data_IF_244599120431
#
_entry.id   IF_244599120431
#
_cell.length_a   1.000
_cell.length_b   1.000
_cell.length_c   1.000
_cell.angle_alpha   90.00
_cell.angle_beta   90.00
_cell.angle_gamma   90.00
#
_symmetry.space_group_name_H-M   'P 1'
#
loop_
_entity.id
_entity.type
_entity.pdbx_description
1 polymer ?
#
# COMPACT_ATOMS: atom_id res chain seq x y z
N UNK A 1 22.24 -9.34 0.76
CA UNK A 1 21.17 -8.79 1.63
C UNK A 1 21.40 -7.92 3.38
N UNK A 2 20.59 -6.94 3.21
CA UNK A 2 21.08 -6.47 4.49
C UNK A 2 19.74 -6.43 4.99
N UNK A 3 19.81 -6.53 6.75
CA UNK A 3 18.18 -6.59 7.28
C UNK A 3 18.09 -5.49 7.34
N UNK A 4 16.71 -4.49 7.36
CA UNK A 4 16.09 -3.37 7.64
C UNK A 4 14.76 -3.23 7.90
N UNK A 5 14.37 -2.38 8.41
CA UNK A 5 12.99 -2.22 8.95
C UNK A 5 12.62 -1.79 7.46
N UNK A 6 11.15 -1.59 7.45
CA UNK A 6 10.09 -1.15 6.46
C UNK A 6 10.60 0.08 6.41
N UNK A 7 10.38 0.88 7.45
CA UNK A 7 10.93 2.31 7.12
C UNK A 7 12.37 2.62 6.40
N UNK A 8 13.39 2.06 6.92
CA UNK A 8 14.71 2.08 6.56
C UNK A 8 14.84 1.66 4.81
N UNK A 9 14.18 0.83 4.83
CA UNK A 9 13.94 -0.23 3.17
C UNK A 9 13.26 1.21 2.26
N UNK A 10 12.25 2.04 2.65
CA UNK A 10 11.61 3.16 1.93
C UNK A 10 12.87 4.13 2.13
N UNK A 11 13.18 4.97 3.34
CA UNK A 11 14.72 5.67 3.19
C UNK A 11 15.56 5.21 2.03
N UNK A 12 15.69 4.18 2.10
CA UNK A 12 16.93 3.64 1.20
C UNK A 12 16.26 4.03 -0.45
N UNK A 13 15.55 3.41 -0.56
CA UNK A 13 15.06 3.48 -1.67
C UNK A 13 15.25 5.39 -2.56
N UNK A 14 14.74 5.94 -1.46
CA UNK A 14 14.80 7.66 -1.84
C UNK A 14 15.99 7.83 -2.31
N UNK A 15 16.64 7.71 -1.35
CA UNK A 15 18.31 7.78 -1.34
C UNK A 15 18.80 7.43 -2.45
N UNK A 16 18.53 5.97 -3.12
CA UNK A 16 18.84 5.25 -4.37
C UNK A 16 18.49 6.53 -5.31
N UNK A 17 17.22 6.70 -5.47
CA UNK A 17 16.72 7.03 -6.82
C UNK A 17 16.86 8.89 -6.46
N UNK A 18 16.96 9.85 -5.54
CA UNK A 18 17.23 10.70 -5.80
C UNK A 18 18.53 11.16 -5.94
N UNK A 19 19.81 9.94 -5.85
CA UNK A 19 21.05 9.91 -6.72
C UNK A 19 21.24 9.71 -7.90
N UNK A 20 20.30 8.73 -8.18
CA UNK A 20 20.03 8.45 -9.82
C UNK A 20 19.80 9.47 -10.62
N UNK A 21 18.21 10.02 -9.92
CA UNK A 21 18.37 11.45 -11.30
C UNK A 21 18.00 12.66 -10.16
N UNK A 22 18.40 13.81 -10.89
CA UNK A 22 18.40 14.94 -10.17
C UNK A 22 16.84 15.58 -10.19
N UNK A 23 15.71 15.41 -10.98
CA UNK A 23 14.52 15.40 -11.03
C UNK A 23 13.42 14.72 -9.86
N UNK A 24 14.05 13.99 -9.29
CA UNK A 24 13.23 13.14 -8.21
C UNK A 24 13.61 14.14 -6.97
N UNK A 25 12.55 14.70 -6.32
CA UNK A 25 12.80 15.19 -5.10
C UNK A 25 11.52 15.15 -4.05
N UNK A 26 11.85 15.40 -3.21
CA UNK A 26 10.79 15.28 -2.08
C UNK A 26 9.98 16.65 -1.55
N UNK A 27 8.05 16.19 -1.06
CA UNK A 27 8.01 17.24 -0.94
C UNK A 27 6.63 16.74 0.22
N UNK A 28 6.17 17.47 0.88
CA UNK A 28 5.66 17.30 2.16
C UNK A 28 5.06 17.91 3.34
N UNK A 29 4.42 17.90 4.00
CA UNK A 29 4.23 18.21 5.65
C UNK A 29 5.70 17.29 6.59
N UNK A 30 6.38 18.69 7.08
CA UNK A 30 7.88 18.15 7.61
C UNK A 30 8.78 17.39 7.34
N UNK A 31 8.44 17.25 5.52
CA UNK A 31 9.52 15.83 5.43
C UNK A 31 11.32 16.84 5.60
N UNK A 32 11.42 17.85 5.80
CA UNK A 32 12.49 18.04 6.21
C UNK A 32 12.89 17.71 7.81
N UNK A 33 11.66 17.18 8.40
CA UNK A 33 12.28 17.01 10.19
C UNK A 33 12.13 17.82 10.58
N UNK A 34 11.85 18.96 10.53
CA UNK A 34 11.96 20.55 11.29
C UNK A 34 13.17 20.96 11.44
N UNK A 35 14.33 20.50 11.17
CA UNK A 35 15.71 21.24 11.12
C UNK A 35 15.90 22.29 10.20
N UNK A 36 15.17 21.94 9.03
CA UNK A 36 15.10 23.67 7.73
C UNK A 36 14.59 24.38 8.58
N UNK A 37 13.18 24.02 9.51
CA UNK A 37 12.52 25.35 9.99
C UNK A 37 12.46 26.12 11.11
N UNK A 38 12.68 27.37 11.86
CA UNK A 38 13.08 27.93 12.62
C UNK A 38 12.11 27.61 13.40
N UNK A 39 11.63 26.58 13.70
CA UNK A 39 10.57 25.86 14.93
C UNK A 39 11.59 23.97 14.99
N UNK A 40 11.95 23.64 14.60
CA UNK A 40 12.73 22.56 14.43
C UNK A 40 12.67 22.03 16.11
N UNK A 41 12.42 21.07 16.13
CA UNK A 41 12.64 20.90 17.68
C UNK A 41 14.13 19.43 17.81
N UNK A 42 14.95 19.30 18.32
CA UNK A 42 15.97 18.77 18.23
C UNK A 42 15.55 17.49 18.61
N UNK A 43 16.02 16.47 17.68
CA UNK A 43 15.43 14.81 17.51
C UNK A 43 14.91 14.40 16.47
N UNK A 44 13.67 15.65 15.94
CA UNK A 44 12.35 15.20 14.55
C UNK A 44 13.48 15.01 13.84
N UNK A 45 13.48 13.79 13.06
CA UNK A 45 14.23 13.19 11.71
C UNK A 45 13.61 12.94 10.34
N UNK A 46 12.90 13.82 9.87
CA UNK A 46 12.56 13.33 8.34
C UNK A 46 11.24 13.04 8.53
N UNK A 47 10.28 13.76 8.72
CA UNK A 47 8.64 13.50 8.30
C UNK A 47 8.31 12.89 9.89
N UNK A 48 6.82 12.63 10.25
CA UNK A 48 6.19 12.30 11.46
C UNK A 48 6.92 10.89 11.69
N UNK A 49 6.89 9.60 10.18
CA UNK A 49 7.22 8.87 10.56
C UNK A 49 9.56 8.33 10.41
N UNK A 50 9.50 9.39 9.73
CA UNK A 50 10.55 9.56 9.97
C UNK A 50 11.43 8.33 8.95
N UNK A 51 10.83 8.07 7.48
CA UNK A 51 11.20 7.89 6.31
C UNK A 51 12.00 9.04 5.86
N UNK A 52 11.44 9.93 5.59
CA UNK A 52 12.78 10.71 4.65
C UNK A 52 13.81 11.26 5.24
N UNK A 53 14.49 10.98 6.32
CA UNK A 53 15.24 11.15 7.04
C UNK A 53 16.81 11.33 6.65
N UNK A 54 17.62 12.30 7.05
CA UNK A 54 18.49 12.79 6.55
C UNK A 54 18.63 13.10 5.21
N UNK A 55 17.40 13.03 4.24
CA UNK A 55 18.03 13.45 2.27
C UNK A 55 18.10 14.63 2.55
N UNK A 56 17.57 15.64 3.38
CA UNK A 56 18.12 17.27 3.23
C UNK A 56 19.34 17.79 3.25
N UNK A 57 20.52 16.96 3.74
CA UNK A 57 21.28 16.50 4.56
C UNK A 57 22.50 16.74 3.22
N UNK A 58 21.96 15.38 2.41
CA UNK A 58 22.49 15.24 1.15
C UNK A 58 21.71 15.97 -0.09
N UNK A 59 20.97 16.01 -0.33
CA UNK A 59 20.36 16.47 -0.95
C UNK A 59 20.04 18.25 -1.09
N UNK A 60 19.89 18.87 -0.30
CA UNK A 60 19.63 20.19 0.03
C UNK A 60 17.78 20.43 0.06
N UNK A 61 17.98 21.77 0.78
CA UNK A 61 16.17 22.33 0.58
C UNK A 61 15.71 22.74 -0.64
N UNK A 62 16.44 22.32 -1.82
CA UNK A 62 15.97 22.55 -3.74
C UNK A 62 15.32 21.13 -3.68
N UNK A 63 15.68 20.37 -2.97
CA UNK A 63 15.04 18.92 -3.68
C UNK A 63 14.47 18.14 -2.00
N UNK A 64 13.94 18.92 -1.31
CA UNK A 64 13.74 18.54 0.24
C UNK A 64 12.98 19.52 0.75
N UNK A 65 11.65 19.56 0.34
CA UNK A 65 10.64 20.91 0.13
C UNK A 65 9.43 20.31 1.51
N UNK A 66 9.91 21.20 2.84
CA UNK A 66 8.69 21.54 3.49
C UNK A 66 7.37 22.06 2.94
N UNK A 67 5.88 21.79 2.67
CA UNK A 67 4.92 22.55 2.37
C UNK A 67 3.86 22.69 3.39
N UNK A 68 3.45 23.80 3.47
CA UNK A 68 2.08 23.83 4.70
C UNK A 68 1.10 23.32 4.53
N UNK A 69 0.48 22.84 5.69
CA UNK A 69 -0.54 21.78 5.97
C UNK A 69 -2.04 22.36 4.83
N UNK A 70 -1.61 21.70 3.70
CA UNK A 70 -2.38 21.86 2.61
C UNK A 70 -2.24 20.78 1.45
N UNK A 71 -3.01 19.80 1.47
CA UNK A 71 -3.10 18.54 0.60
C UNK A 71 -3.37 18.47 -0.76
N UNK A 72 -4.26 19.64 -1.05
CA UNK A 72 -4.56 20.47 -2.10
C UNK A 72 -3.28 20.73 -2.82
N UNK A 73 -2.67 21.69 -2.14
CA UNK A 73 -1.48 22.43 -2.60
C UNK A 73 -0.28 21.52 -3.15
N UNK A 74 -0.17 20.59 -2.20
CA UNK A 74 1.03 19.31 -2.47
C UNK A 74 0.74 18.82 -3.48
N UNK A 75 -0.30 17.62 -3.68
CA UNK A 75 -0.80 16.80 -4.75
C UNK A 75 -0.81 18.35 -5.99
N UNK A 76 -1.38 18.93 -5.47
CA UNK A 76 -1.59 19.73 -7.29
C UNK A 76 -0.39 20.15 -7.36
N UNK A 77 0.94 20.97 -6.68
CA UNK A 77 2.16 21.06 -7.10
C UNK A 77 2.92 20.12 -7.82
N UNK A 78 2.86 18.91 -7.43
CA UNK A 78 3.67 17.74 -7.68
C UNK A 78 2.89 17.48 -8.79
N UNK A 79 1.73 17.14 -9.48
CA UNK A 79 1.32 17.11 -10.47
C UNK A 79 1.60 17.93 -11.56
N UNK A 80 1.56 19.25 -11.12
CA UNK A 80 2.22 20.24 -12.15
C UNK A 80 3.95 19.85 -12.21
N UNK A 81 4.47 19.71 -11.47
CA UNK A 81 5.69 19.67 -11.61
C UNK A 81 6.19 18.47 -12.13
N UNK A 82 4.99 17.33 -12.32
CA UNK A 82 5.52 16.38 -13.02
C UNK A 82 5.31 16.42 -14.63
N UNK A 83 4.24 17.29 -14.99
CA UNK A 83 3.82 17.61 -16.00
C UNK A 83 4.87 18.64 -16.59
N UNK A 84 5.90 19.23 -15.35
CA UNK A 84 7.33 20.36 -16.29
C UNK A 84 8.28 19.45 -16.15
N UNK A 85 8.43 17.69 -16.42
CA UNK A 85 9.01 17.19 -16.36
C UNK A 85 10.09 16.51 -15.01
N UNK A 86 9.24 17.12 -13.80
CA UNK A 86 10.37 16.84 -12.91
C UNK A 86 9.58 15.44 -12.27
N UNK A 87 10.58 14.56 -11.18
CA UNK A 87 9.90 13.47 -10.33
C UNK A 87 9.65 13.67 -9.05
N UNK A 88 8.43 14.43 -8.36
CA UNK A 88 8.03 14.50 -7.30
C UNK A 88 7.40 13.35 -6.55
N UNK A 89 7.97 12.90 -5.36
CA UNK A 89 7.63 12.20 -4.14
C UNK A 89 7.28 12.79 -3.20
N UNK A 90 5.41 12.83 -2.86
CA UNK A 90 5.16 13.80 -2.47
C UNK A 90 3.83 13.21 -1.41
N UNK A 91 4.24 13.66 0.03
CA UNK A 91 3.67 13.40 1.14
C UNK A 91 2.51 13.53 1.61
N UNK A 92 1.36 13.52 1.50
CA UNK A 92 0.15 13.52 2.49
C UNK A 92 0.34 12.30 3.48
N UNK A 93 0.43 12.92 5.10
CA UNK A 93 0.00 12.31 6.40
C UNK A 93 -0.61 10.83 6.44
N UNK A 94 -1.77 11.04 5.74
CA UNK A 94 -2.49 10.17 6.52
C UNK A 94 -3.55 9.93 5.64
N UNK A 95 -3.79 8.45 4.58
CA UNK A 95 -4.84 8.45 3.30
C UNK A 95 -5.80 8.71 3.67
N UNK A 96 -6.37 9.31 5.21
CA UNK A 96 -7.53 10.29 5.60
C UNK A 96 -7.73 11.37 4.84
N UNK A 97 -6.47 11.90 4.81
CA UNK A 97 -6.22 13.28 4.25
C UNK A 97 -6.92 13.58 2.69
N UNK A 98 -6.57 12.39 2.03
CA UNK A 98 -6.86 12.26 0.48
C UNK A 98 -7.85 13.18 -0.43
N UNK A 99 -9.03 12.83 0.77
CA UNK A 99 -10.43 13.58 0.29
C UNK A 99 -9.90 14.87 -0.20
N UNK A 100 -9.08 15.61 1.07
CA UNK A 100 -8.98 17.27 0.01
C UNK A 100 -7.87 17.50 -0.91
N UNK A 101 -7.38 16.44 -1.59
CA UNK A 101 -6.91 16.35 -2.80
C UNK A 101 -7.21 15.68 -3.52
N UNK A 102 -8.37 15.20 -3.59
CA UNK A 102 -9.04 14.01 -4.66
C UNK A 102 -9.39 14.36 -6.03
N UNK A 103 -9.43 15.66 -6.15
CA UNK A 103 -9.80 16.38 -7.67
C UNK A 103 -8.33 16.22 -8.69
N UNK A 104 -7.01 16.70 -7.28
CA UNK A 104 -5.55 16.95 -8.39
C UNK A 104 -5.34 15.35 -8.52
N UNK A 105 -5.65 14.71 -8.28
CA UNK A 105 -5.40 12.95 -8.24
C UNK A 105 -6.11 12.60 -9.26
N UNK A 106 -7.29 12.47 -8.87
CA UNK A 106 -8.61 11.94 -9.62
C UNK A 106 -8.91 12.60 -10.95
N UNK A 107 -9.13 13.63 -11.01
CA UNK A 107 -9.13 14.95 -12.25
C UNK A 107 -8.35 15.43 -13.31
N UNK A 108 -6.62 15.44 -12.48
CA UNK A 108 -5.94 16.05 -12.78
C UNK A 108 -5.01 14.86 -13.54
N UNK A 109 -3.80 14.66 -12.51
CA UNK A 109 -2.83 13.52 -12.49
C UNK A 109 -3.30 12.44 -13.26
N UNK A 110 -3.98 11.84 -13.21
CA UNK A 110 -4.79 10.47 -13.43
C UNK A 110 -5.14 10.64 -14.71
N UNK A 111 -5.29 11.64 -15.59
CA UNK A 111 -6.45 12.01 -16.42
C UNK A 111 -5.76 12.48 -17.76
N UNK A 112 -3.97 13.26 -17.05
CA UNK A 112 -3.09 14.10 -18.19
C UNK A 112 -2.74 13.46 -19.52
N UNK A 113 -1.97 11.97 -19.15
CA UNK A 113 -1.63 11.33 -20.25
C UNK A 113 -2.94 10.67 -21.13
N UNK A 114 -4.13 10.53 -20.90
CA UNK A 114 -5.36 10.24 -21.86
C UNK A 114 -5.59 11.73 -22.20
N UNK A 115 -6.29 13.06 -21.49
CA UNK A 115 -6.36 13.79 -22.16
C UNK A 115 -5.34 14.64 -23.49
N UNK A 116 -4.10 14.41 -23.09
CA UNK A 116 -3.23 15.29 -24.20
C UNK A 116 -2.58 13.56 -25.16
N UNK A 117 -3.26 12.62 -24.98
CA UNK A 117 -3.79 11.89 -26.54
C UNK A 117 -2.10 11.03 -26.60
N UNK A 118 -1.73 10.90 -24.99
CA UNK A 118 -0.61 9.89 -25.09
C UNK A 118 0.65 10.64 -24.97
N UNK A 119 0.71 12.30 -25.24
CA UNK A 119 2.03 13.14 -25.26
C UNK A 119 2.77 13.26 -23.81
N UNK A 120 1.65 13.35 -23.10
CA UNK A 120 2.00 14.01 -21.17
C UNK A 120 2.20 12.37 -20.58
N UNK A 121 2.96 12.69 -19.53
CA UNK A 121 3.42 12.12 -18.38
C UNK A 121 2.90 13.02 -17.06
N UNK A 122 3.12 12.03 -15.78
CA UNK A 122 2.81 12.23 -14.86
C UNK A 122 3.35 11.47 -13.80
N UNK A 123 4.58 11.57 -13.90
CA UNK A 123 5.54 11.24 -13.23
C UNK A 123 5.42 11.37 -11.51
N UNK A 124 4.62 11.14 -10.63
CA UNK A 124 4.41 11.27 -9.34
C UNK A 124 4.80 10.16 -8.68
N UNK A 125 5.00 10.65 -7.67
CA UNK A 125 4.28 9.55 -6.36
C UNK A 125 3.48 10.29 -5.37
N UNK A 126 2.58 9.53 -4.60
CA UNK A 126 2.30 10.23 -3.64
C UNK A 126 1.64 9.41 -2.84
N UNK A 127 2.91 9.74 -1.44
CA UNK A 127 3.31 8.70 -0.43
C UNK A 127 2.21 8.75 0.72
N UNK A 128 1.24 8.14 1.17
CA UNK A 128 0.27 8.26 2.23
C UNK A 128 0.44 6.85 3.49
N UNK A 129 0.15 7.34 4.45
CA UNK A 129 -0.17 6.45 5.36
C UNK A 129 -1.32 5.54 5.79
N UNK A 130 -1.44 4.61 6.26
CA UNK A 130 -2.92 4.01 6.16
C UNK A 130 -3.33 2.74 7.26
N UNK A 131 -3.97 1.99 7.52
CA UNK A 131 -4.59 1.10 8.71
C UNK A 131 -4.66 1.39 10.41
N UNK A 132 -5.47 0.86 10.79
CA UNK A 132 -5.20 0.58 12.11
C UNK A 132 -4.06 0.23 12.53
N UNK A 133 -4.56 0.02 14.08
CA UNK A 133 -3.34 -0.64 15.49
C UNK A 133 -2.35 0.22 15.85
N UNK A 134 -2.70 1.38 15.73
CA UNK A 134 -1.96 2.73 16.36
C UNK A 134 -2.91 3.42 17.22
N UNK A 135 -3.96 3.28 17.57
CA UNK A 135 -5.36 3.78 18.44
C UNK A 135 -4.92 5.42 18.30
N UNK A 136 -5.04 5.28 16.87
CA UNK A 136 -5.19 7.08 16.00
C UNK A 136 -6.53 7.25 15.86
N UNK A 137 -7.54 6.75 16.62
CA UNK A 137 -9.02 7.06 15.79
C UNK A 137 -9.68 6.87 14.48
N UNK A 138 -10.71 7.45 14.47
CA UNK A 138 -11.07 7.39 13.51
C UNK A 138 -10.34 8.40 11.83
N UNK A 139 -10.13 9.23 12.06
CA UNK A 139 -9.62 10.22 11.20
C UNK A 139 -8.42 9.92 10.86
N UNK A 140 -7.47 8.72 11.47
CA UNK A 140 -6.29 8.48 11.22
C UNK A 140 -5.58 7.44 11.05
N UNK A 141 -6.83 6.33 10.83
CA UNK A 141 -6.71 5.07 10.42
C UNK A 141 -7.67 4.68 9.79
N UNK A 142 -7.92 4.78 8.81
CA UNK A 142 -8.96 4.82 7.57
C UNK A 142 -7.93 3.76 6.73
N UNK A 143 -8.37 2.54 5.55
CA UNK A 143 -7.73 1.86 4.54
C UNK A 143 -8.42 2.21 3.09
N UNK A 144 -7.97 3.47 2.71
CA UNK A 144 -9.12 4.82 0.96
C UNK A 144 -8.35 3.66 0.09
N UNK A 145 -7.90 3.00 0.43
CA UNK A 145 -6.97 2.43 -1.13
C UNK A 145 -8.13 2.11 -2.15
N UNK A 146 -9.17 1.56 -1.90
CA UNK A 146 -10.08 0.78 -2.78
C UNK A 146 -10.60 2.31 -3.55
N UNK A 147 -11.25 4.01 -2.79
CA UNK A 147 -11.39 4.78 -3.54
C UNK A 147 -10.12 4.87 -4.80
N UNK A 148 -9.01 5.02 -4.77
CA UNK A 148 -8.19 5.60 -5.51
C UNK A 148 -8.01 4.52 -6.62
N UNK A 149 -7.89 3.10 -6.19
CA UNK A 149 -7.59 2.08 -6.85
C UNK A 149 -9.02 2.14 -7.88
N UNK A 150 -10.11 2.75 -7.72
CA UNK A 150 -11.29 2.49 -8.62
C UNK A 150 -11.20 4.04 -9.79
N UNK A 151 -10.11 4.33 -9.66
CA UNK A 151 -9.65 5.41 -10.58
C UNK A 151 -9.07 4.91 -11.56
N UNK A 152 -9.15 5.22 -13.25
CA UNK A 152 -8.91 4.80 -14.26
C UNK A 152 -7.43 6.10 -14.51
N UNK A 153 -6.39 5.57 -14.92
CA UNK A 153 -4.86 6.28 -14.69
C UNK A 153 -4.38 6.54 -13.73
N UNK A 154 -4.45 6.06 -12.37
CA UNK A 154 -3.77 6.03 -10.79
C UNK A 154 -3.16 4.26 -10.99
N UNK A 155 -1.93 4.30 -10.62
CA UNK A 155 -1.23 2.91 -10.05
C UNK A 155 -1.56 2.91 -8.64
N UNK A 156 -1.47 1.88 -7.70
CA UNK A 156 -1.61 2.17 -6.60
C UNK A 156 -0.87 0.62 -6.05
N UNK A 157 0.10 1.06 -5.21
CA UNK A 157 0.67 0.54 -4.92
C UNK A 157 0.75 0.19 -3.06
N UNK A 158 1.02 -1.33 -2.74
CA UNK A 158 0.57 -1.15 -1.33
C UNK A 158 1.76 -2.68 -0.61
N UNK A 159 3.12 -2.42 -0.32
CA UNK A 159 3.98 -3.20 -0.13
C UNK A 159 3.48 -3.46 1.57
N UNK A 160 4.26 -5.42 1.51
CA UNK A 160 3.82 -5.53 3.04
C UNK A 160 5.35 -6.43 3.92
N UNK A 161 5.91 -6.22 2.88
CA UNK A 161 7.74 -6.28 3.46
C UNK A 161 9.04 -5.58 2.86
N UNK A 162 9.88 -5.18 4.22
CA UNK A 162 11.03 -4.29 3.52
C UNK A 162 11.75 -4.15 2.31
N UNK A 163 12.15 -5.25 2.04
CA UNK A 163 12.43 -5.76 0.50
C UNK A 163 11.32 -5.04 -0.99
N UNK A 164 9.89 -5.71 -0.65
CA UNK A 164 8.44 -4.57 -1.63
C UNK A 164 8.56 -3.52 -1.30
N UNK A 165 8.75 -3.06 -0.11
CA UNK A 165 8.80 -1.45 0.02
C UNK A 165 9.77 -0.66 -0.77
N UNK A 166 11.04 -1.13 -0.90
CA UNK A 166 11.97 -0.65 -1.67
C UNK A 166 11.85 -1.11 -3.01
N UNK A 167 11.40 -1.85 -2.93
CA UNK A 167 11.34 -2.31 -4.60
C UNK A 167 10.01 -1.82 -5.39
N UNK A 168 9.02 -1.61 -4.66
CA UNK A 168 7.86 -0.81 -4.95
C UNK A 168 8.08 0.69 -5.07
N UNK A 169 8.62 1.12 -4.17
CA UNK A 169 8.42 2.68 -4.31
C UNK A 169 10.08 3.18 -5.32
N UNK A 170 10.81 2.52 -5.76
CA UNK A 170 11.52 2.94 -6.78
C UNK A 170 11.29 2.32 -7.73
N UNK A 171 10.29 1.35 -8.21
CA UNK A 171 9.46 1.32 -9.27
C UNK A 171 8.99 1.96 -9.80
N UNK A 172 8.03 2.71 -8.78
CA UNK A 172 7.05 3.62 -8.52
C UNK A 172 7.41 5.09 -9.28
N UNK A 173 9.12 5.70 -8.48
CA UNK A 173 10.05 6.41 -8.94
C UNK A 173 10.09 6.45 -10.30
N UNK A 174 10.32 5.71 -10.69
CA UNK A 174 11.09 5.37 -12.41
C UNK A 174 9.37 5.59 -13.21
N UNK A 175 8.57 5.22 -12.61
CA UNK A 175 7.10 5.17 -13.56
C UNK A 175 6.73 6.42 -14.27
N UNK A 176 5.68 6.19 -15.46
CA UNK A 176 5.90 7.72 -16.26
C UNK A 176 4.60 8.21 -15.85
N UNK A 177 3.50 7.33 -15.05
CA UNK A 177 2.74 7.32 -14.44
C UNK A 177 2.17 7.89 -13.50
N UNK A 178 0.91 8.60 -12.35
CA UNK A 178 0.59 8.73 -11.33
C UNK A 178 0.50 7.46 -10.14
N UNK A 179 1.66 7.40 -9.37
CA UNK A 179 1.28 6.29 -8.53
C UNK A 179 0.70 6.51 -7.43
N UNK A 180 -0.26 5.97 -6.38
CA UNK A 180 -0.44 6.46 -5.31
C UNK A 180 0.34 5.10 -4.57
N UNK A 181 0.74 4.92 -3.57
CA UNK A 181 1.38 4.32 -2.33
C UNK A 181 1.50 4.58 -1.27
N UNK A 182 0.63 3.33 -0.34
CA UNK A 182 0.48 2.76 0.56
C UNK A 182 1.23 2.54 1.70
N UNK A 183 1.35 2.95 3.12
CA UNK A 183 2.44 2.75 3.94
C UNK A 183 1.50 2.29 5.28
N UNK A 184 1.75 0.67 5.62
CA UNK A 184 0.82 0.36 6.71
C UNK A 184 1.60 0.97 8.07
N UNK A 185 1.23 1.56 9.07
CA UNK A 185 2.13 2.58 9.83
C UNK A 185 2.30 1.51 10.70
N UNK A 186 1.71 0.22 11.59
CA UNK A 186 2.31 -1.12 11.55
C UNK A 186 3.46 -1.60 11.11
N UNK A 187 3.95 -1.61 10.43
CA UNK A 187 4.96 -1.90 9.64
C UNK A 187 5.88 -1.41 9.64
N UNK A 188 6.53 0.12 9.71
CA UNK A 188 7.57 0.81 10.07
C UNK A 188 8.63 0.29 10.62
N UNK A 189 8.08 -0.49 11.61
CA UNK A 189 9.27 -1.00 12.38
C UNK A 189 9.00 -3.13 12.32
N UNK A 190 8.96 -3.17 11.27
CA UNK A 190 9.12 -4.82 10.88
C UNK A 190 10.35 -4.70 10.28
N UNK A 191 11.08 -5.78 10.66
CA UNK A 191 12.52 -6.41 10.26
C UNK A 191 12.68 -6.93 9.11
N UNK A 192 13.01 -6.98 7.80
CA UNK A 192 13.28 -8.64 7.02
C UNK A 192 14.38 -8.08 6.18
N UNK A 193 14.84 -9.00 5.15
CA UNK A 193 16.07 -9.10 4.12
C UNK A 193 15.58 -8.21 2.90
N UNK A 194 16.83 -7.32 3.05
CA UNK A 194 16.60 -6.23 1.85
C UNK A 194 17.68 -6.50 0.72
N UNK A 195 17.46 -7.02 -0.67
CA UNK A 195 18.46 -6.13 -1.41
C UNK A 195 19.70 -5.01 -1.65
N UNK A 196 20.83 -5.24 -1.76
CA UNK A 196 21.14 -4.30 -1.52
C UNK A 196 21.48 -3.57 -2.72
N UNK A 197 21.50 -1.97 -3.15
CA UNK A 197 21.60 -1.06 -4.31
C UNK A 197 20.59 -1.56 -4.82
N UNK A 198 20.33 -1.53 -6.31
CA UNK A 198 19.01 -1.29 -7.06
C UNK A 198 18.17 -2.39 -6.34
N UNK A 199 16.91 -2.48 -6.87
CA UNK A 199 16.23 -3.36 -6.36
C UNK A 199 15.05 -2.71 -6.89
N UNK A 200 13.97 -3.53 -7.58
CA UNK A 200 12.89 -3.32 -8.76
C UNK A 200 11.57 -4.09 -8.38
N UNK A 201 10.50 -4.20 -8.07
CA UNK A 201 9.74 -5.10 -8.05
C UNK A 201 8.55 -4.31 -9.06
N UNK A 202 8.21 -5.19 -10.41
CA UNK A 202 7.34 -4.54 -11.00
C UNK A 202 5.99 -4.69 -10.51
N UNK A 203 5.18 -3.82 -11.20
CA UNK A 203 3.33 -3.56 -10.62
C UNK A 203 3.14 -4.88 -11.48
N UNK A 204 1.64 -4.98 -10.95
CA UNK A 204 0.94 -5.76 -11.49
C UNK A 204 1.73 -7.26 -11.43
N UNK A 205 2.16 -7.55 -10.58
CA UNK A 205 2.62 -8.87 -10.64
C UNK A 205 2.91 -9.74 -8.94
N UNK A 206 1.95 -9.94 -8.86
CA UNK A 206 1.74 -10.88 -7.22
C UNK A 206 2.90 -11.85 -6.30
N UNK A 207 2.93 -12.09 -5.26
CA UNK A 207 4.05 -13.09 -4.27
C UNK A 207 3.01 -13.73 -4.09
N UNK A 208 3.68 -14.93 -4.05
CA UNK A 208 3.18 -16.22 -3.62
C UNK A 208 3.81 -16.04 -2.09
N UNK A 209 3.24 -15.94 -1.14
CA UNK A 209 3.64 -16.02 -0.21
C UNK A 209 3.89 -17.30 0.30
N UNK A 210 2.87 -18.41 0.25
CA UNK A 210 3.07 -19.92 0.79
C UNK A 210 2.32 -20.56 -0.25
N UNK A 211 2.64 -21.49 -0.64
CA UNK A 211 1.75 -22.52 -1.98
C UNK A 211 1.12 -24.02 -0.60
N UNK A 212 -0.55 -23.66 -1.20
CA UNK A 212 -0.87 -24.86 -0.59
C UNK A 212 -2.11 -25.25 -1.00
N UNK A 213 -2.99 -26.47 -1.33
CA UNK A 213 -3.89 -26.90 -1.79
C UNK A 213 -5.29 -27.20 -1.48
N UNK A 214 -5.56 -26.34 -0.12
CA UNK A 214 -7.07 -26.50 0.43
C UNK A 214 -7.99 -25.02 0.20
N UNK A 215 -6.80 -24.30 0.26
CA UNK A 215 -7.71 -22.71 0.25
C UNK A 215 -6.49 -21.75 -0.43
N UNK A 216 -7.34 -20.82 -1.42
CA UNK A 216 -6.78 -19.69 -1.84
C UNK A 216 -6.82 -18.01 -0.77
N UNK A 217 -5.77 -17.50 0.01
CA UNK A 217 -6.05 -16.86 0.61
C UNK A 217 -5.40 -15.03 -0.35
N UNK A 218 -6.31 -14.20 -0.35
CA UNK A 218 -5.56 -13.18 -0.68
C UNK A 218 -5.59 -11.92 -0.05
N UNK A 219 -4.33 -11.13 0.56
CA UNK A 219 -4.58 -10.19 1.42
C UNK A 219 -3.38 -8.81 0.74
N UNK A 220 -3.54 -7.49 1.05
CA UNK A 220 -2.57 -6.53 1.67
C UNK A 220 -2.09 -6.26 2.60
N UNK A 221 -0.69 -5.83 2.21
CA UNK A 221 -0.24 -4.97 3.37
C UNK A 221 0.34 -5.83 4.32
N UNK A 222 -0.31 -5.34 5.83
CA UNK A 222 -0.26 -6.02 7.28
C UNK A 222 -1.04 -7.34 7.02
N UNK A 223 -2.18 -7.31 6.30
CA UNK A 223 -3.17 -8.42 6.50
C UNK A 223 -2.17 -10.12 6.06
N UNK A 224 -1.20 -9.41 4.66
CA UNK A 224 -0.55 -10.51 4.52
C UNK A 224 0.43 -11.50 5.54
N UNK A 225 0.56 -11.23 6.54
CA UNK A 225 1.58 -11.40 7.67
C UNK A 225 0.08 -12.23 8.77
N UNK A 226 -0.90 -11.30 8.86
CA UNK A 226 -2.17 -12.31 9.06
C UNK A 226 -2.23 -13.39 8.62
N UNK A 227 -2.70 -13.80 7.44
CA UNK A 227 -2.66 -14.91 6.78
C UNK A 227 -1.82 -15.58 6.75
N UNK A 228 -0.23 -15.41 7.23
CA UNK A 228 0.80 -16.17 7.30
C UNK A 228 0.77 -17.08 8.88
N UNK A 229 0.04 -16.09 9.71
CA UNK A 229 -0.06 -16.68 11.34
C UNK A 229 -1.06 -17.86 11.06
N UNK A 230 -2.23 -16.98 10.45
CA UNK A 230 -3.22 -18.06 10.42
C UNK A 230 -3.18 -19.49 9.65
N UNK A 231 -2.42 -19.44 8.76
CA UNK A 231 -1.87 -21.02 8.15
C UNK A 231 -0.89 -21.44 8.47
N UNK A 232 -0.42 -20.85 9.47
CA UNK A 232 0.87 -22.08 10.32
C UNK A 232 -0.39 -22.53 11.42
N UNK A 233 -1.40 -21.90 11.90
CA UNK A 233 -2.44 -22.67 12.51
C UNK A 233 -3.20 -23.50 12.04
N UNK A 234 -3.24 -23.30 10.93
CA UNK A 234 -4.01 -24.11 10.22
C UNK A 234 -3.28 -25.46 9.43
N UNK A 235 -2.29 -25.18 9.71
CA UNK A 235 -1.08 -26.50 8.91
C UNK A 235 -1.09 -27.58 10.17
N UNK A 236 -1.24 -27.40 11.06
CA UNK A 236 -1.82 -28.31 12.61
C UNK A 236 -2.91 -29.27 12.13
N UNK A 237 -3.71 -28.63 11.71
CA UNK A 237 -5.11 -29.54 11.29
C UNK A 237 -4.70 -29.88 9.81
N UNK A 238 -3.73 -29.96 9.44
CA UNK A 238 -4.14 -30.59 7.96
C UNK A 238 -4.01 -29.27 6.98
N UNK A 239 -4.27 -28.30 6.46
CA UNK A 239 -4.85 -27.40 5.97
C UNK A 239 -3.77 -26.89 5.48
N UNK A 240 -3.61 -26.51 4.33
CA UNK A 240 -2.79 -25.59 3.48
C UNK A 240 -3.35 -24.96 2.71
N UNK A 241 -2.87 -23.45 2.72
CA UNK A 241 -3.27 -22.62 2.21
C UNK A 241 -1.94 -21.88 0.74
N UNK A 242 -2.70 -21.80 -0.59
CA UNK A 242 -1.64 -20.57 -1.21
C UNK A 242 -2.27 -19.11 -0.50
N UNK A 243 -1.04 -18.53 -0.05
CA UNK A 243 -1.45 -16.86 0.04
C UNK A 243 -0.13 -16.20 -0.73
N UNK A 244 -1.23 -15.41 -1.33
CA UNK A 244 -1.14 -14.31 -2.57
C UNK A 244 -1.08 -13.09 -1.95
N UNK A 245 -0.14 -12.23 -2.43
CA UNK A 245 0.16 -10.94 -2.09
C UNK A 245 -0.27 -10.03 -3.06
N UNK A 246 -1.09 -9.70 -3.49
CA UNK A 246 -1.01 -8.91 -5.07
C UNK A 246 0.01 -7.63 -5.15
N UNK A 247 0.63 -7.13 -4.29
CA UNK A 247 1.75 -5.75 -3.87
C UNK A 247 0.91 -4.60 -4.60
N UNK A 248 -0.21 -4.59 -5.44
CA UNK A 248 -0.73 -3.58 -6.45
C UNK A 248 -1.97 -3.75 -6.50
N UNK A 249 -2.54 -3.14 -6.07
CA UNK A 249 -4.25 -3.03 -6.93
C UNK A 249 -4.73 -2.88 -8.05
N UNK A 250 -3.97 -1.09 -8.50
CA UNK A 250 -4.15 -1.10 -10.15
C UNK A 250 -2.54 -0.98 -10.44
N UNK A 251 -2.20 -1.97 -11.21
CA UNK A 251 -2.54 -2.67 -11.77
C UNK A 251 -2.47 -4.11 -10.99
N UNK A 252 -3.87 -5.00 -11.29
CA UNK A 252 -3.50 -6.38 -10.16
C UNK A 252 -3.33 -7.14 -10.93
N UNK A 253 -2.62 -8.20 -10.34
CA UNK A 253 -2.31 -9.79 -11.00
C UNK A 253 -3.68 -10.74 -11.09
N UNK A 254 -4.28 -10.48 -11.69
CA UNK A 254 -5.42 -11.00 -11.74
C UNK A 254 -5.32 -12.64 -12.46
N UNK A 255 -4.46 -13.05 -13.19
CA UNK A 255 -4.13 -14.26 -13.44
C UNK A 255 -3.57 -15.05 -12.39
N UNK A 256 -2.40 -14.59 -11.34
CA UNK A 256 -1.95 -15.16 -9.95
C UNK A 256 -2.99 -15.31 -9.14
N UNK A 257 -4.51 -14.50 -9.18
CA UNK A 257 -5.52 -15.09 -8.37
C UNK A 257 -6.10 -15.76 -9.06
N UNK A 258 -6.67 -15.97 -10.07
CA UNK A 258 -7.20 -17.02 -10.78
C UNK A 258 -6.88 -18.25 -10.56
N UNK A 259 -5.52 -18.28 -10.92
CA UNK A 259 -5.08 -19.66 -11.46
C UNK A 259 -4.93 -20.37 -9.93
N UNK A 260 -4.59 -19.63 -8.97
CA UNK A 260 -4.67 -20.48 -7.64
C UNK A 260 -6.49 -20.70 -7.25
N UNK A 261 -7.36 -19.82 -7.26
CA UNK A 261 -8.46 -20.20 -7.28
C UNK A 261 -9.12 -22.08 -7.89
N UNK A 262 -8.84 -21.63 -9.23
CA UNK A 262 -8.98 -22.57 -10.22
C UNK A 262 -8.09 -23.63 -9.27
N UNK A 263 -7.15 -23.63 -8.76
CA UNK A 263 -6.21 -24.95 -8.31
C UNK A 263 -7.23 -25.48 -7.02
N UNK A 264 -7.12 -24.47 -5.97
CA UNK A 264 -8.06 -24.86 -4.89
C UNK A 264 -9.41 -25.27 -4.28
N UNK A 265 -10.26 -24.07 -5.49
CA UNK A 265 -11.45 -24.61 -5.24
C UNK A 265 -11.95 -23.46 -4.19
N UNK A 266 -11.38 -22.37 -3.23
CA UNK A 266 -11.94 -21.64 -1.91
C UNK A 266 -11.00 -20.73 -2.43
N UNK A 267 -11.46 -19.86 -1.56
CA UNK A 267 -11.48 -18.33 -1.64
C UNK A 267 -11.27 -17.87 -0.22
N UNK A 268 -10.86 -16.79 0.84
CA UNK A 268 -10.71 -16.50 1.44
C UNK A 268 -10.13 -14.75 0.97
N UNK A 269 -11.07 -13.64 1.20
CA UNK A 269 -9.99 -12.33 0.90
C UNK A 269 -9.94 -11.67 2.23
N UNK A 270 -8.55 -10.98 2.69
CA UNK A 270 -8.31 -10.26 3.87
C UNK A 270 -8.10 -8.94 3.54
N UNK A 271 -9.14 -8.06 4.02
CA UNK A 271 -8.76 -6.94 3.69
C UNK A 271 -9.30 -5.99 5.15
N UNK A 272 -8.62 -4.69 5.21
CA UNK A 272 -8.68 -3.87 6.29
C UNK A 272 -9.80 -3.12 5.99
N UNK A 273 -10.32 -2.71 5.16
CA UNK A 273 -11.29 -2.09 4.69
C UNK A 273 -12.65 -2.40 5.05
N UNK A 274 -13.69 -1.45 4.98
CA UNK A 274 -15.26 -1.76 5.04
C UNK A 274 -15.31 -3.00 4.19
N UNK A 275 -16.75 -3.62 4.59
CA UNK A 275 -17.01 -4.83 3.58
C UNK A 275 -18.01 -4.12 1.93
N UNK A 276 -17.75 -2.57 1.74
CA UNK A 276 -18.90 -2.80 1.18
C UNK A 276 -17.46 -1.64 -0.22
N UNK A 277 -17.51 -1.60 -1.21
CA UNK A 277 -17.07 -1.46 -2.50
C UNK A 277 -15.60 -1.32 -1.39
N UNK A 278 -15.14 -2.69 -0.96
CA UNK A 278 -13.70 -2.95 -1.13
C UNK A 278 -13.01 -3.79 -1.80
N UNK A 279 -11.47 -4.09 -1.91
CA UNK A 279 -10.42 -4.12 -2.57
C UNK A 279 -11.08 -6.00 -2.09
N UNK A 280 -11.56 -6.57 -1.18
CA UNK A 280 -12.49 -8.14 -0.70
C UNK A 280 -13.70 -8.34 -1.72
N UNK A 281 -13.88 -7.25 -1.95
CA UNK A 281 -15.64 -7.24 -2.94
C UNK A 281 -15.17 -7.42 -4.43
N UNK A 282 -14.43 -6.69 -4.58
CA UNK A 282 -14.02 -6.57 -6.31
C UNK A 282 -12.92 -8.19 -6.61
N UNK A 283 -12.33 -8.48 -5.80
CA UNK A 283 -11.38 -9.81 -5.53
C UNK A 283 -12.32 -10.94 -6.09
N UNK A 284 -13.94 -11.05 -4.57
CA UNK A 284 -14.58 -11.58 -4.82
C UNK A 284 -16.06 -11.97 -5.90
N UNK A 285 -15.89 -10.88 -6.61
CA UNK A 285 -16.65 -10.37 -7.84
C UNK A 285 -15.80 -10.97 -9.19
N UNK A 286 -14.91 -10.60 -9.11
CA UNK A 286 -13.69 -10.98 -10.12
C UNK A 286 -13.58 -12.81 -10.45
N UNK A 287 -13.40 -13.38 -8.79
CA UNK A 287 -13.90 -14.93 -9.05
C UNK A 287 -15.12 -15.56 -9.10
N UNK A 288 -15.62 -14.96 -8.90
CA UNK A 288 -17.22 -15.82 -8.95
C UNK A 288 -17.34 -15.17 -11.16
N UNK A 289 -17.17 -14.02 -11.37
CA UNK A 289 -17.20 -13.95 -12.86
C UNK A 289 -16.51 -14.96 -13.87
N UNK A 290 -15.14 -15.20 -13.36
CA UNK A 290 -14.25 -15.72 -14.24
C UNK A 290 -13.89 -17.03 -13.54
N UNK A 291 -14.24 -17.28 -12.26
CA UNK A 291 -13.88 -18.58 -12.36
C UNK A 291 -14.83 -19.26 -11.10
N UNK A 292 -15.70 -19.11 -11.60
CA UNK A 292 -17.41 -19.27 -10.36
C UNK A 292 -17.24 -21.06 -10.68
N UNK A 293 -17.42 -22.09 -12.13
CA UNK A 293 -17.12 -23.43 -12.00
C UNK A 293 -16.18 -23.94 -11.15
N UNK A 294 -15.16 -23.59 -10.49
CA UNK A 294 -13.66 -24.03 -9.91
C UNK A 294 -14.53 -23.78 -8.31
N UNK A 295 -15.25 -23.16 -8.17
CA UNK A 295 -15.37 -23.14 -6.82
C UNK A 295 -16.11 -24.14 -5.79
N UNK A 296 -15.52 -24.36 -4.90
CA UNK A 296 -16.28 -25.46 -4.32
C UNK A 296 -16.86 -24.96 -2.22
N UNK A 297 -17.20 -23.69 -2.32
CA UNK A 297 -17.27 -23.20 -1.41
C UNK A 297 -17.97 -21.69 -1.77
N UNK A 298 -18.54 -20.81 -0.76
CA UNK A 298 -19.06 -19.78 -0.87
C UNK A 298 -17.80 -18.96 -0.60
N UNK A 299 -17.75 -17.97 -1.51
CA UNK A 299 -16.22 -16.82 -0.94
C UNK A 299 -16.62 -16.11 0.58
N UNK A 300 -15.37 -16.19 0.97
CA UNK A 300 -15.72 -15.77 2.04
C UNK A 300 -14.70 -14.21 1.88
N UNK A 301 -14.77 -13.31 2.70
CA UNK A 301 -14.47 -11.97 3.23
C UNK A 301 -14.08 -11.79 4.31
N UNK A 302 -13.02 -11.29 4.77
CA UNK A 302 -12.88 -10.81 6.01
C UNK A 302 -12.22 -9.73 6.14
N UNK A 303 -13.53 -8.60 6.75
CA UNK A 303 -13.21 -6.92 6.37
C UNK A 303 -13.02 -6.58 8.14
N UNK A 304 -12.88 -5.04 8.10
CA UNK A 304 -13.29 -4.34 8.82
C UNK A 304 -14.81 -4.63 9.15
N UNK A 305 -15.83 -3.25 10.29
CA UNK A 305 -17.19 -3.68 10.43
C UNK A 305 -17.16 -2.31 9.33
N UNK A 306 -18.56 -2.78 8.95
CA UNK A 306 -18.98 -0.84 8.65
C UNK A 306 -19.26 0.10 9.41
N UNK A 307 -18.35 0.38 10.33
CA UNK A 307 -18.10 1.55 10.81
C UNK A 307 -16.83 2.70 11.52
N UNK A 308 -17.02 3.27 12.09
CA UNK A 308 -15.45 4.63 12.23
C UNK A 308 -14.72 3.93 12.76
N UNK A 309 -13.33 3.71 12.47
CA UNK A 309 -12.23 2.94 13.42
C UNK A 309 -12.34 3.49 14.59
N UNK A 310 -12.40 3.15 15.88
CA UNK A 310 -12.48 3.04 17.51
C UNK A 310 -11.26 3.67 18.00
N UNK A 311 -11.00 4.62 18.93
CA UNK A 311 -9.86 4.66 19.56
C UNK A 311 -9.64 4.44 20.48
N UNK A 312 -10.30 3.40 21.56
CA UNK A 312 -10.05 2.51 22.61
C UNK A 312 -9.14 1.21 22.29
N UNK A 313 -8.05 0.80 22.64
CA UNK A 313 -7.51 -0.14 22.22
C UNK A 313 -8.33 -2.04 21.80
N UNK A 314 -9.14 -2.10 22.94
CA UNK A 314 -9.67 -3.28 22.89
C UNK A 314 -10.86 -3.18 21.50
N UNK A 315 -11.52 -1.87 21.20
CA UNK A 315 -12.26 -1.97 20.53
C UNK A 315 -11.60 -1.62 18.84
N UNK A 316 -10.51 -1.12 19.08
CA UNK A 316 -9.54 -1.24 17.83
C UNK A 316 -8.96 -2.73 17.31
N UNK A 317 -8.50 -3.57 18.55
CA UNK A 317 -8.75 -4.71 18.10
C UNK A 317 -9.80 -5.79 17.83
N UNK A 318 -11.11 -5.30 18.09
CA UNK A 318 -12.04 -5.85 17.66
C UNK A 318 -12.66 -5.38 16.21
N UNK A 319 -12.18 -4.78 15.68
CA UNK A 319 -12.46 -3.73 14.49
C UNK A 319 -11.45 -4.27 13.35
N UNK A 320 -10.17 -4.37 13.93
CA UNK A 320 -9.42 -5.50 12.34
C UNK A 320 -9.50 -6.67 12.41
N UNK A 321 -9.39 -7.34 11.45
CA UNK A 321 -9.18 -8.36 11.09
C UNK A 321 -7.75 -9.39 11.95
N UNK A 322 -8.28 -10.41 11.96
CA UNK A 322 -7.39 -10.97 13.52
C UNK A 322 -6.95 -12.50 12.80
N UNK A 323 -5.67 -13.27 12.98
CA UNK A 323 -5.29 -14.51 12.74
C UNK A 323 -6.41 -15.21 12.95
N UNK A 324 -7.04 -15.33 13.93
CA UNK A 324 -8.07 -16.42 14.28
C UNK A 324 -9.19 -15.99 13.95
N UNK A 325 -10.14 -14.69 13.36
CA UNK A 325 -11.10 -14.57 12.22
C UNK A 325 -10.81 -15.15 10.84
N UNK A 326 -9.32 -15.27 10.20
CA UNK A 326 -9.36 -16.05 9.36
C UNK A 326 -9.10 -17.07 9.06
N UNK A 327 -8.59 -17.65 10.02
CA UNK A 327 -8.17 -19.45 10.75
C UNK A 327 -10.04 -19.75 10.31
N UNK A 328 -10.50 -19.44 11.18
CA UNK A 328 -11.92 -19.92 11.29
C UNK A 328 -12.87 -19.85 10.24
N UNK A 329 -12.58 -18.66 9.09
CA UNK A 329 -13.38 -18.31 7.98
C UNK A 329 -12.87 -19.80 7.08
N UNK A 330 -11.03 -19.89 6.78
CA UNK A 330 -10.62 -21.03 6.26
C UNK A 330 -11.28 -21.97 6.37
N UNK A 331 -11.20 -22.50 7.64
CA UNK A 331 -12.15 -23.66 8.03
C UNK A 331 -13.04 -23.92 8.05
N UNK A 332 -13.87 -22.58 8.24
CA UNK A 332 -15.38 -22.81 7.22
C UNK A 332 -15.70 -23.42 5.67
N UNK A 333 -14.52 -22.35 4.76
CA UNK A 333 -14.89 -22.97 3.58
C UNK A 333 -14.37 -24.50 3.20
N UNK A 334 -13.53 -25.34 4.06
CA UNK A 334 -12.63 -25.88 3.98
C UNK A 334 -13.44 -27.29 3.97
N UNK A 335 -14.49 -27.04 4.96
CA UNK A 335 -15.52 -28.24 5.61
C UNK A 335 -17.15 -27.71 5.03
N UNK A 336 -17.26 -27.14 3.80
CA UNK A 336 -18.30 -26.60 3.17
C UNK A 336 -18.49 -27.78 2.81
N UNK A 337 -19.72 -28.07 2.49
CA UNK A 337 -20.48 -29.20 2.18
C UNK A 337 -21.51 -29.36 1.08
#
# INVERSE_FOLDING_TARGET
MTEKTYREALTDALFLEMRRDENVFIMGEDVVGGTGSPHAEPGFVGGVFGVTGGLHEEFGLERCIDMPISEAGIAGTAAGAALAGKRPVAEIMFCDFMGLCLDQLMNQAAKFRYMFGGKATCPMVLRTTYGAGMNAASQHSQSLHPLVTAIPGLKVAMPSTPADAKGLLSTAIRDDDPVIFFEHKTLYTISGDVPDGEHLVPFGKARMVSEGDDCTLVATGRMVSFCENAAQALADDGITCDIIDPRTTSPLDEDAILDSVEKTGRLVVVDETPPRCSFASDIADLAAGEVFSSLKAPIKQITGPHSPVPFAKELEGEFVPSPTKIRDAVSEVVNFK
#
